data_IF_250892041315
#
_entry.id   IF_250892041315
#
_cell.length_a   1.000
_cell.length_b   1.000
_cell.length_c   1.000
_cell.angle_alpha   90.00
_cell.angle_beta   90.00
_cell.angle_gamma   90.00
#
_symmetry.space_group_name_H-M   'P 1'
#
loop_
_entity.id
_entity.type
_entity.pdbx_description
1 polymer ?
#
# COMPACT_ATOMS: atom_id res chain seq x y z
N UNK A 1 13.13 -21.07 3.04
CA UNK A 1 12.61 -20.04 4.08
C UNK A 1 13.32 -18.77 4.07
N UNK A 2 11.97 -18.13 4.50
CA UNK A 2 11.84 -16.28 4.37
C UNK A 2 12.63 -15.61 4.67
N UNK A 3 12.98 -15.08 4.82
CA UNK A 3 14.32 -13.77 5.42
C UNK A 3 12.86 -13.23 6.51
N UNK A 4 13.56 -12.39 7.37
CA UNK A 4 13.48 -11.73 8.30
C UNK A 4 12.52 -10.38 7.39
N UNK A 5 13.30 -9.73 6.51
CA UNK A 5 12.92 -8.89 6.07
C UNK A 5 11.87 -8.88 4.84
N UNK A 6 11.32 -10.69 4.23
CA UNK A 6 9.86 -10.50 3.69
C UNK A 6 9.25 -10.93 4.35
N UNK A 7 9.49 -11.12 6.21
CA UNK A 7 8.62 -11.60 7.11
C UNK A 7 7.42 -10.61 7.22
N UNK A 8 8.48 -9.23 7.56
CA UNK A 8 8.52 -8.30 7.79
C UNK A 8 7.47 -7.28 6.73
N UNK A 9 7.67 -7.55 5.60
CA UNK A 9 6.71 -6.99 4.41
C UNK A 9 5.50 -7.75 4.27
N UNK A 10 5.03 -8.61 4.96
CA UNK A 10 4.02 -9.48 5.27
C UNK A 10 2.94 -9.04 5.89
N UNK A 11 4.08 -9.07 6.79
CA UNK A 11 3.47 -8.42 8.40
C UNK A 11 2.54 -7.22 8.23
N UNK A 12 3.20 -6.28 7.57
CA UNK A 12 2.93 -5.00 7.56
C UNK A 12 1.83 -4.85 6.41
N UNK A 13 1.40 -5.68 4.93
CA UNK A 13 0.81 -5.75 4.34
C UNK A 13 -0.63 -6.08 4.90
N UNK A 14 -0.47 -7.84 5.72
CA UNK A 14 -1.42 -8.21 6.36
C UNK A 14 -2.07 -7.23 7.51
N UNK A 15 -1.45 -6.31 7.74
CA UNK A 15 -1.68 -5.55 8.96
C UNK A 15 -3.09 -4.44 8.17
N UNK A 16 -2.35 -4.01 7.04
CA UNK A 16 -3.34 -3.17 6.32
C UNK A 16 -4.64 -3.93 5.50
N UNK A 17 -4.36 -5.34 4.86
CA UNK A 17 -5.67 -6.23 4.77
C UNK A 17 -6.83 -6.19 5.60
N UNK A 18 -6.40 -6.41 6.81
CA UNK A 18 -7.33 -6.51 7.90
C UNK A 18 -7.37 -5.20 8.68
N UNK A 19 -6.85 -3.99 8.46
CA UNK A 19 -7.47 -3.26 8.65
C UNK A 19 -9.13 -2.64 7.56
N UNK A 20 -8.52 -2.42 6.19
CA UNK A 20 -9.41 -1.91 5.62
C UNK A 20 -10.59 -2.82 5.66
N UNK A 21 -10.40 -4.12 5.99
CA UNK A 21 -11.25 -5.55 5.61
C UNK A 21 -12.56 -4.85 7.10
N UNK A 22 -11.80 -4.35 8.06
CA UNK A 22 -12.34 -3.94 9.29
C UNK A 22 -13.47 -3.14 8.64
N UNK A 23 -13.05 -2.28 7.83
CA UNK A 23 -13.97 -0.78 7.51
C UNK A 23 -15.18 -1.39 5.91
N UNK A 24 -14.80 -2.87 5.79
CA UNK A 24 -15.71 -3.13 5.13
C UNK A 24 -15.06 -2.87 3.18
N UNK A 25 -13.56 -2.44 3.23
CA UNK A 25 -13.23 -1.98 2.27
C UNK A 25 -12.52 -3.15 1.78
N UNK A 26 -12.89 -3.73 0.13
CA UNK A 26 -12.22 -4.90 -0.52
C UNK A 26 -10.83 -4.74 -0.74
N UNK A 27 -9.99 -5.50 -0.26
CA UNK A 27 -8.33 -5.83 -0.07
C UNK A 27 -8.22 -6.75 -0.34
N UNK A 28 -6.95 -6.79 -1.35
CA UNK A 28 -6.19 -8.28 -1.24
C UNK A 28 -4.69 -7.75 -1.35
N UNK A 29 -3.50 -8.59 -1.28
CA UNK A 29 -2.16 -8.84 -1.41
C UNK A 29 -2.26 -9.15 -2.34
N UNK A 30 -0.84 -8.44 -3.48
CA UNK A 30 -0.77 -9.10 -4.69
C UNK A 30 0.37 -10.26 -4.51
N UNK A 31 -0.06 -11.39 -5.38
CA UNK A 31 1.01 -12.66 -4.92
C UNK A 31 2.22 -12.30 -5.79
N UNK A 32 2.77 -12.66 -5.09
CA UNK A 32 4.53 -12.98 -5.43
C UNK A 32 4.47 -11.93 -6.85
N UNK A 33 4.38 -10.68 -7.11
CA UNK A 33 4.12 -10.20 -8.37
C UNK A 33 5.72 -9.77 -8.67
N UNK A 34 6.52 -9.71 -8.00
CA UNK A 34 7.74 -9.16 -8.25
C UNK A 34 8.93 -10.58 -9.19
N UNK A 35 8.23 -12.20 -8.94
CA UNK A 35 8.68 -12.96 -9.35
C UNK A 35 7.86 -13.44 -10.40
N UNK A 36 7.28 -12.69 -10.98
CA UNK A 36 6.28 -12.87 -12.49
C UNK A 36 7.08 -11.47 -13.41
N UNK A 37 7.63 -10.56 -12.79
CA UNK A 37 7.95 -9.80 -13.69
C UNK A 37 7.11 -9.06 -14.13
N UNK A 38 6.14 -9.10 -13.57
CA UNK A 38 5.00 -8.57 -14.38
C UNK A 38 4.70 -7.11 -14.21
N UNK A 39 3.52 -6.67 -14.55
CA UNK A 39 2.65 -5.50 -14.34
C UNK A 39 2.15 -4.74 -13.29
N UNK A 40 2.13 -5.83 -12.41
CA UNK A 40 1.81 -5.62 -10.88
C UNK A 40 2.89 -5.00 -10.51
N UNK A 41 3.14 -3.59 -9.86
CA UNK A 41 4.16 -3.40 -8.84
C UNK A 41 3.63 -2.73 -7.59
N UNK A 42 2.84 -3.41 -7.06
CA UNK A 42 2.50 -2.45 -5.65
C UNK A 42 2.14 -4.23 -4.80
N UNK A 43 2.20 -3.82 -3.43
CA UNK A 43 1.94 -4.86 -2.55
C UNK A 43 -0.07 -5.10 -2.33
N UNK A 44 -0.49 -4.12 -2.50
CA UNK A 44 -2.08 -4.60 -2.34
C UNK A 44 -2.80 -3.93 -3.63
N UNK A 45 -4.25 -4.35 -3.81
CA UNK A 45 -4.97 -3.89 -4.34
C UNK A 45 -6.25 -3.75 -3.49
N UNK A 46 -6.50 -2.29 -3.60
CA UNK A 46 -8.06 -2.12 -2.27
C UNK A 46 -8.60 -1.08 -3.43
N UNK A 47 -9.88 -1.74 -2.73
CA UNK A 47 -11.07 -1.33 -4.00
C UNK A 47 -11.68 -0.30 -3.68
N UNK A 48 -11.26 1.33 -3.65
CA UNK A 48 -12.32 2.73 -3.30
C UNK A 48 -12.99 2.78 -3.97
N UNK A 49 -14.04 3.00 -3.90
CA UNK A 49 -15.10 3.57 -4.10
C UNK A 49 -15.63 2.86 -5.80
N UNK A 50 -15.41 1.98 -5.97
CA UNK A 50 -15.81 1.08 -7.06
C UNK A 50 -14.19 0.84 -7.86
N UNK A 51 -13.27 1.41 -7.69
CA UNK A 51 -12.57 1.76 -8.63
C UNK A 51 -10.73 0.85 -7.50
N UNK A 52 -10.36 0.20 -8.28
CA UNK A 52 -9.16 -1.12 -7.85
C UNK A 52 -7.99 -0.03 -7.47
N UNK A 53 -7.41 0.43 -6.55
CA UNK A 53 -6.48 0.71 -6.24
C UNK A 53 -4.83 0.65 -6.31
N UNK A 54 -3.83 0.05 -6.79
CA UNK A 54 -2.95 -0.55 -6.49
C UNK A 54 -1.60 0.36 -5.78
N UNK A 55 -1.38 -0.47 -4.46
CA UNK A 55 -0.90 0.47 -3.34
C UNK A 55 0.38 -0.11 -2.73
N UNK A 56 1.53 0.52 -2.74
CA UNK A 56 2.89 0.15 -2.28
C UNK A 56 2.43 0.20 -0.46
N UNK A 57 3.50 -0.45 -0.05
CA UNK A 57 3.22 -0.47 1.42
C UNK A 57 4.92 -0.58 1.94
N UNK A 58 5.39 0.41 2.51
CA UNK A 58 6.57 0.88 3.04
C UNK A 58 6.22 0.79 4.60
N UNK A 59 7.70 0.42 5.36
CA UNK A 59 7.41 0.30 7.08
C UNK A 59 8.98 0.92 6.80
N UNK A 60 8.86 1.91 8.00
CA UNK A 60 10.39 2.19 8.87
C UNK A 60 9.70 2.27 10.04
N UNK A 61 11.36 2.18 10.89
CA UNK A 61 11.09 2.20 12.06
C UNK A 61 10.42 3.50 13.13
N UNK A 62 11.29 4.72 12.17
CA UNK A 62 11.20 5.95 12.49
C UNK A 62 10.59 6.40 10.86
N UNK A 63 10.38 7.78 11.35
CA UNK A 63 9.73 8.40 10.10
C UNK A 63 10.49 8.71 9.16
N UNK A 64 12.05 7.68 8.85
CA UNK A 64 12.49 8.15 7.25
C UNK A 64 12.54 7.40 6.10
N UNK A 65 11.21 7.99 5.47
CA UNK A 65 11.37 7.36 3.87
C UNK A 65 11.32 8.26 3.25
N UNK A 66 11.66 7.06 1.91
CA UNK A 66 12.04 7.55 0.53
C UNK A 66 10.45 8.66 -0.34
N UNK A 67 10.79 9.10 -1.32
CA UNK A 67 9.89 10.26 -1.72
C UNK A 67 9.63 9.83 -1.97
N UNK A 68 8.14 10.24 -1.70
CA UNK A 68 6.97 9.33 -2.30
C UNK A 68 6.12 9.57 -4.02
N UNK A 69 7.48 10.48 -4.50
CA UNK A 69 7.26 10.51 -5.68
C UNK A 69 7.99 9.45 -6.65
N UNK A 70 8.89 9.26 -5.80
CA UNK A 70 9.68 8.37 -6.27
C UNK A 70 8.92 6.87 -6.55
N UNK A 71 8.17 6.50 -4.94
CA UNK A 71 7.91 5.31 -4.72
C UNK A 71 7.16 5.05 -5.53
N UNK A 72 5.82 5.75 -5.89
CA UNK A 72 4.99 5.69 -6.34
C UNK A 72 4.70 5.73 -7.80
N UNK A 73 6.11 5.29 -8.47
CA UNK A 73 6.20 5.11 -10.10
C UNK A 73 5.22 3.72 -10.07
N UNK A 74 4.23 4.29 -11.23
CA UNK A 74 3.79 2.49 -11.69
C UNK A 74 2.80 2.20 -10.33
N UNK A 75 2.31 2.77 -9.40
CA UNK A 75 1.68 2.93 -8.41
C UNK A 75 0.66 3.74 -8.66
N UNK A 76 -0.51 3.31 -7.68
CA UNK A 76 -1.52 4.09 -7.72
C UNK A 76 -1.59 4.90 -5.97
N UNK A 77 -0.96 4.72 -4.91
CA UNK A 77 -0.74 5.16 -4.16
C UNK A 77 0.44 4.37 -3.14
N UNK A 78 0.98 4.64 -2.02
CA UNK A 78 1.96 4.40 -1.54
C UNK A 78 1.14 4.88 0.19
N UNK A 79 1.86 3.86 0.82
CA UNK A 79 1.36 3.72 2.31
C UNK A 79 2.40 3.97 2.87
N UNK A 80 3.04 4.65 4.19
CA UNK A 80 3.94 4.41 4.35
C UNK A 80 3.42 4.18 5.74
N UNK A 81 4.31 3.46 7.05
CA UNK A 81 3.65 2.89 7.80
C UNK A 81 4.95 2.70 8.59
N UNK A 82 4.88 3.55 9.95
CA UNK A 82 6.04 3.99 10.96
C UNK A 82 6.02 3.42 12.19
N UNK A 83 7.47 2.83 13.13
CA UNK A 83 6.72 2.04 14.20
C UNK A 83 6.47 3.34 14.98
N UNK A 84 6.34 2.66 16.82
CA UNK A 84 5.87 3.71 17.84
C UNK A 84 4.44 4.02 17.97
N UNK A 85 4.18 4.87 18.90
CA UNK A 85 2.58 5.16 18.97
C UNK A 85 1.81 6.35 18.72
N UNK A 86 2.85 6.80 18.40
CA UNK A 86 2.83 8.46 17.66
C UNK A 86 1.69 8.29 16.66
N UNK A 87 0.67 9.73 16.78
CA UNK A 87 0.11 9.87 15.41
C UNK A 87 0.59 10.74 14.56
N UNK A 88 0.44 10.92 13.11
CA UNK A 88 -0.47 9.99 12.60
C UNK A 88 0.53 7.97 12.24
N UNK A 89 0.19 7.38 12.60
CA UNK A 89 0.98 5.67 12.55
C UNK A 89 1.26 5.60 11.57
N UNK A 90 0.22 5.64 10.37
CA UNK A 90 0.67 5.78 8.81
C UNK A 90 -0.12 7.00 7.85
N UNK A 91 0.30 7.36 6.62
CA UNK A 91 -0.35 7.80 5.76
C UNK A 91 -0.69 7.23 4.37
N UNK A 92 -0.84 7.83 3.76
CA UNK A 92 -1.34 7.46 2.64
C UNK A 92 -1.21 8.47 1.77
N UNK A 93 -0.25 7.97 0.47
CA UNK A 93 0.10 9.50 -0.90
C UNK A 93 -0.99 8.48 -1.95
N UNK A 94 -1.56 10.14 -2.67
CA UNK A 94 -2.18 8.91 -3.94
C UNK A 94 -1.93 10.18 -4.82
N UNK A 95 -1.64 9.29 -6.01
CA UNK A 95 -1.34 10.58 -6.88
C UNK A 95 -2.40 10.79 -7.60
N UNK A 96 -2.05 12.15 -8.62
CA UNK A 96 -2.90 12.98 -8.56
C UNK A 96 -3.88 12.77 -10.29
N UNK A 97 -3.15 11.15 -10.80
CA UNK A 97 -4.38 10.47 -11.46
C UNK A 97 -5.29 9.44 -10.42
N UNK A 98 -4.74 8.51 -9.07
CA UNK A 98 -5.42 8.39 -8.88
C UNK A 98 -6.53 9.01 -8.09
N UNK A 99 -6.44 9.95 -7.51
CA UNK A 99 -7.23 11.64 -6.67
C UNK A 99 -8.10 11.87 -7.98
N UNK A 100 -8.09 11.84 -9.23
CA UNK A 100 -9.28 12.37 -10.07
C UNK A 100 -10.14 11.30 -10.53
N UNK A 101 -9.14 9.54 -10.71
CA UNK A 101 -10.05 8.58 -10.87
C UNK A 101 -11.01 8.19 -9.19
N UNK A 102 -10.93 8.41 -8.61
CA UNK A 102 -11.69 8.49 -7.33
C UNK A 102 -12.95 9.28 -7.10
N UNK A 103 -12.14 10.87 -7.64
CA UNK A 103 -13.59 11.68 -7.50
C UNK A 103 -14.52 11.53 -8.63
N UNK A 104 -14.23 10.92 -9.28
CA UNK A 104 -15.24 11.00 -11.02
C UNK A 104 -15.96 9.66 -10.67
N UNK A 105 -17.06 9.13 -9.16
CA UNK A 105 -17.60 8.32 -9.42
C UNK A 105 -18.93 8.73 -9.58
N UNK A 106 -19.16 8.07 -10.50
CA UNK A 106 -20.86 8.20 -10.78
C UNK A 106 -21.01 8.45 -11.10
#
# INVERSE_FOLDING_TARGET
>A
MASTASRKGTYHENFFVKLFKSWKIKVKRQPLSGALGGEYKGDLVINLNGQDIIAEVKYRKNSSFPSPFTTMVNRDAVIYKRGGNDEPRWVMFLSEQTVKKLWRTK
#
